data_IF_711881150115
#
_entry.id   IF_711881150115
#
_cell.length_a   1.000
_cell.length_b   1.000
_cell.length_c   1.000
_cell.angle_alpha   90.00
_cell.angle_beta   90.00
_cell.angle_gamma   90.00
#
_symmetry.space_group_name_H-M   'P 1'
#
loop_
_entity.id
_entity.type
_entity.pdbx_description
1 polymer ?
#
# COMPACT_ATOMS: atom_id res chain seq x y z
N UNK A 1 -10.30 19.59 -19.44
CA UNK A 1 -9.34 20.02 -19.51
C UNK A 1 -8.90 18.59 -18.09
N UNK A 2 -7.87 17.74 -18.75
CA UNK A 2 -8.01 16.67 -17.27
C UNK A 2 -6.48 17.30 -16.88
N UNK A 3 -7.00 17.07 -15.25
CA UNK A 3 -5.68 17.73 -14.40
C UNK A 3 -4.66 17.49 -14.96
N UNK A 4 -3.04 18.14 -15.17
CA UNK A 4 -1.89 17.60 -15.54
C UNK A 4 -1.66 17.37 -14.21
N UNK A 5 -0.90 16.39 -13.83
CA UNK A 5 -0.11 15.98 -12.64
C UNK A 5 1.27 16.68 -12.83
N UNK A 6 1.56 17.75 -11.99
CA UNK A 6 2.36 18.34 -12.02
C UNK A 6 3.55 17.20 -10.98
N UNK A 7 4.95 17.23 -11.42
CA UNK A 7 5.16 16.10 -10.45
C UNK A 7 5.70 16.73 -9.31
N UNK A 8 4.78 16.79 -8.27
CA UNK A 8 5.37 17.31 -6.97
C UNK A 8 7.22 16.94 -6.68
N UNK A 9 7.96 17.90 -6.44
CA UNK A 9 9.37 18.10 -6.51
C UNK A 9 9.75 16.99 -5.08
N UNK A 10 10.45 15.53 -5.52
CA UNK A 10 10.96 14.38 -4.85
C UNK A 10 11.11 15.24 -3.12
N UNK A 11 10.16 14.85 -2.52
CA UNK A 11 9.64 14.82 -1.02
C UNK A 11 10.63 13.66 -0.76
N UNK A 12 11.85 12.98 -0.33
CA UNK A 12 12.43 12.10 -0.08
C UNK A 12 12.67 11.75 1.42
N UNK A 13 10.39 10.90 1.13
CA UNK A 13 10.03 10.71 2.95
C UNK A 13 10.51 8.75 2.65
N UNK A 14 11.61 8.58 2.82
CA UNK A 14 12.04 6.83 3.14
C UNK A 14 10.86 6.68 3.97
N UNK A 15 10.47 5.46 3.91
CA UNK A 15 10.19 4.39 4.67
C UNK A 15 10.36 4.21 6.21
N UNK A 16 9.63 4.78 6.97
CA UNK A 16 9.92 5.11 8.64
C UNK A 16 9.42 3.99 10.18
N UNK A 17 8.22 3.57 9.42
CA UNK A 17 7.32 2.36 10.18
C UNK A 17 8.23 0.76 9.64
N UNK A 18 7.73 0.18 10.90
CA UNK A 18 8.03 -1.20 10.53
C UNK A 18 6.83 -1.79 9.13
N UNK A 19 5.76 -1.14 9.49
CA UNK A 19 4.28 -0.82 8.11
C UNK A 19 5.21 -0.35 7.02
N UNK A 20 5.38 0.86 6.79
CA UNK A 20 5.89 0.87 5.85
C UNK A 20 6.88 0.52 4.97
N UNK A 21 7.83 0.45 5.69
CA UNK A 21 9.18 -0.83 4.96
C UNK A 21 8.72 -1.90 4.74
N UNK A 22 7.95 -2.68 5.40
CA UNK A 22 6.83 -4.11 4.51
C UNK A 22 6.65 -3.82 3.16
N UNK A 23 5.40 -3.44 3.13
CA UNK A 23 4.61 -2.49 2.21
C UNK A 23 5.64 -1.69 1.01
N UNK A 24 6.80 -1.34 1.05
CA UNK A 24 7.79 -0.47 0.59
C UNK A 24 8.46 -1.91 -0.22
N UNK A 25 8.55 -2.82 0.83
CA UNK A 25 9.51 -4.28 0.69
C UNK A 25 8.83 -4.97 -0.71
N UNK A 26 7.21 -5.21 -0.34
CA UNK A 26 6.60 -5.77 -1.52
C UNK A 26 6.29 -4.76 -3.17
N UNK A 27 5.90 -3.32 -3.05
CA UNK A 27 6.40 -2.91 -3.83
C UNK A 27 7.61 -3.08 -4.67
N UNK A 28 9.11 -3.36 -4.31
CA UNK A 28 9.90 -3.40 -4.55
C UNK A 28 10.21 -4.94 -5.37
N UNK A 29 9.50 -5.42 -4.67
CA UNK A 29 9.71 -6.82 -5.68
C UNK A 29 8.88 -7.11 -6.55
N UNK A 30 7.43 -5.94 -6.42
CA UNK A 30 6.66 -6.26 -7.76
C UNK A 30 7.05 -5.30 -8.88
N UNK A 31 7.75 -4.49 -8.49
CA UNK A 31 8.30 -2.93 -9.58
C UNK A 31 9.24 -3.20 -9.76
N UNK A 32 10.39 -3.73 -9.27
CA UNK A 32 11.98 -4.20 -9.41
C UNK A 32 12.95 -3.27 -9.19
N UNK A 33 12.44 -2.43 -8.05
CA UNK A 33 13.16 -1.06 -7.76
C UNK A 33 12.69 -0.38 -6.72
N UNK A 34 13.62 -0.29 -5.74
CA UNK A 34 13.18 0.34 -4.70
C UNK A 34 12.01 1.65 -4.50
N UNK A 35 11.91 1.68 -3.31
CA UNK A 35 10.36 3.06 -3.36
C UNK A 35 11.28 4.21 -2.57
N UNK A 36 11.78 4.88 -3.07
CA UNK A 36 12.70 6.37 -2.19
C UNK A 36 11.72 6.89 -1.38
N UNK A 37 10.23 7.17 -1.72
CA UNK A 37 9.57 8.10 -1.31
C UNK A 37 8.08 7.20 -0.72
N UNK A 38 7.56 7.55 0.35
CA UNK A 38 6.56 6.52 0.85
C UNK A 38 5.10 7.19 0.23
N UNK A 39 5.23 8.87 -0.35
CA UNK A 39 3.95 9.04 -0.86
C UNK A 39 4.01 9.03 -2.53
N UNK A 40 4.93 8.04 -2.81
CA UNK A 40 4.79 7.97 -4.59
C UNK A 40 3.81 7.11 -4.75
N UNK A 41 2.78 7.46 -5.49
CA UNK A 41 2.17 6.70 -6.10
C UNK A 41 2.19 5.65 -7.25
N UNK A 42 1.20 4.14 -6.41
CA UNK A 42 1.91 3.05 -7.51
C UNK A 42 1.83 3.19 -8.33
N UNK A 43 0.97 3.80 -9.69
CA UNK A 43 1.16 3.79 -10.58
C UNK A 43 1.94 4.47 -11.43
N UNK A 44 2.46 5.75 -10.51
CA UNK A 44 3.53 6.92 -10.54
C UNK A 44 4.71 6.08 -10.77
N UNK A 45 4.84 5.16 -10.22
CA UNK A 45 6.26 4.32 -9.77
C UNK A 45 6.34 3.17 -11.12
N UNK A 46 5.40 3.25 -12.06
CA UNK A 46 5.14 2.12 -13.07
C UNK A 46 4.70 1.02 -12.45
N UNK A 47 3.88 0.67 -11.30
CA UNK A 47 3.25 -0.28 -11.54
C UNK A 47 1.43 -0.27 -11.98
N UNK A 48 1.07 -1.58 -12.30
CA UNK A 48 -0.11 -2.18 -13.43
C UNK A 48 -1.42 -2.59 -12.34
N UNK A 49 -1.98 -2.96 -12.80
CA UNK A 49 -3.33 -3.55 -12.36
C UNK A 49 -2.93 -5.23 -11.85
N UNK A 50 -2.29 -5.55 -12.53
CA UNK A 50 -1.99 -7.03 -11.48
C UNK A 50 -1.07 -7.02 -11.27
N UNK A 51 -0.08 -6.35 -10.97
CA UNK A 51 0.73 -6.00 -10.15
C UNK A 51 -0.20 -5.83 -8.61
N UNK A 52 -1.21 -4.70 -9.09
CA UNK A 52 -1.98 -4.06 -7.65
C UNK A 52 -3.04 -5.37 -6.98
N UNK A 53 -3.50 -6.37 -7.73
CA UNK A 53 -3.93 -7.74 -7.59
C UNK A 53 -3.25 -8.39 -6.40
N UNK A 54 -1.72 -8.51 -7.14
CA UNK A 54 -0.87 -9.34 -6.38
C UNK A 54 -0.49 -8.82 -5.00
N UNK A 55 -0.09 -7.10 -4.92
CA UNK A 55 -0.12 -6.14 -3.97
C UNK A 55 -0.92 -6.77 -2.82
N UNK A 56 -2.21 -6.80 -3.03
CA UNK A 56 -3.05 -6.25 -2.61
C UNK A 56 -3.15 -7.83 -1.86
N UNK A 57 -3.02 -8.91 -2.37
CA UNK A 57 -3.26 -10.43 -1.40
C UNK A 57 -1.86 -10.49 -0.95
N UNK A 58 -0.47 -9.89 -1.31
CA UNK A 58 0.35 -9.52 -0.04
C UNK A 58 -0.11 -9.06 1.12
N UNK A 59 -0.52 -8.04 0.94
CA UNK A 59 -1.20 -7.29 1.99
C UNK A 59 -2.10 -7.59 2.97
N UNK A 60 -3.40 -8.55 2.42
CA UNK A 60 -3.87 -9.38 3.36
C UNK A 60 -3.04 -10.44 3.83
N UNK A 61 -2.31 -11.05 3.21
CA UNK A 61 -1.56 -12.12 4.26
C UNK A 61 -0.36 -11.29 5.44
N UNK A 62 -0.61 -9.90 4.98
CA UNK A 62 0.76 -9.57 6.33
C UNK A 62 0.28 -8.92 7.38
N UNK A 63 -1.45 -8.70 6.97
CA UNK A 63 -2.62 -8.03 8.10
C UNK A 63 -3.60 -8.95 8.77
N UNK A 64 -3.56 -9.76 7.73
CA UNK A 64 -4.86 -11.01 8.26
C UNK A 64 -6.45 -10.73 8.14
N UNK A 65 -6.29 -9.18 7.14
CA UNK A 65 -7.66 -9.01 6.77
C UNK A 65 -7.91 -8.84 5.10
N UNK A 66 -9.16 -8.96 4.85
CA UNK A 66 -9.50 -8.76 3.56
C UNK A 66 -9.53 -7.22 3.11
N UNK A 67 -8.64 -6.90 2.28
CA UNK A 67 -8.43 -5.75 1.61
C UNK A 67 -9.33 -5.55 0.18
N UNK A 68 -10.24 -4.28 -0.26
CA UNK A 68 -10.45 -4.13 -1.35
C UNK A 68 -9.32 -3.81 -2.47
N UNK A 69 -9.88 -4.20 -3.49
CA UNK A 69 -9.08 -3.03 -4.47
C UNK A 69 -9.35 -1.81 -4.36
N UNK A 70 -10.50 -1.05 -4.17
CA UNK A 70 -11.07 -0.15 -4.17
C UNK A 70 -10.48 1.00 -3.25
N UNK A 71 -10.13 0.27 -1.93
CA UNK A 71 -9.51 0.48 -0.89
C UNK A 71 -8.27 1.67 -1.64
N UNK A 72 -7.45 0.48 -2.11
CA UNK A 72 -5.73 0.38 -2.82
C UNK A 72 -5.69 1.47 -4.01
N UNK A 73 -6.64 1.58 -4.66
CA UNK A 73 -6.90 2.64 -5.18
C UNK A 73 -7.20 4.31 -4.90
N UNK A 74 -7.85 3.97 -4.16
CA UNK A 74 -7.87 5.60 -3.01
C UNK A 74 -6.78 5.92 -2.50
N UNK A 75 -6.43 4.48 -2.17
CA UNK A 75 -5.04 4.97 -0.95
C UNK A 75 -3.99 4.18 -1.99
N UNK A 76 -2.99 4.83 -2.86
CA UNK A 76 -2.37 4.30 -3.47
C UNK A 76 -1.07 4.19 -3.70
N UNK A 77 -0.60 4.84 -2.25
CA UNK A 77 0.74 5.22 -1.91
C UNK A 77 1.22 4.29 -0.65
N UNK A 78 2.85 3.95 -0.69
CA UNK A 78 3.15 3.15 0.57
C UNK A 78 2.44 3.74 2.15
N UNK A 79 2.50 5.02 2.40
CA UNK A 79 2.28 5.63 3.88
C UNK A 79 0.66 5.13 3.89
N UNK A 80 0.15 5.30 2.67
CA UNK A 80 -1.72 4.98 2.82
C UNK A 80 -1.48 2.99 3.09
N UNK A 81 -1.49 2.90 2.28
CA UNK A 81 -1.42 1.09 2.82
C UNK A 81 -0.79 0.76 3.70
N UNK A 82 0.07 1.13 4.59
CA UNK A 82 0.72 0.68 5.42
C UNK A 82 -0.07 1.14 6.52
N UNK A 83 -0.98 2.08 7.06
CA UNK A 83 -2.17 2.62 7.45
C UNK A 83 -2.77 1.15 7.38
N UNK A 84 -3.88 1.17 6.24
CA UNK A 84 -4.19 -0.13 5.84
C UNK A 84 -4.20 -1.57 6.74
N UNK A 85 -2.57 -1.60 6.67
CA UNK A 85 -2.29 -2.60 7.49
C UNK A 85 -2.29 -2.57 8.86
N UNK A 86 -1.56 -1.79 9.21
CA UNK A 86 -1.46 -1.34 10.55
C UNK A 86 -2.71 -1.50 11.63
N UNK A 87 -3.88 -0.90 10.67
CA UNK A 87 -5.10 -1.18 11.39
C UNK A 87 -6.03 -2.37 11.54
N UNK A 88 -5.82 -3.48 10.66
CA UNK A 88 -6.11 -4.48 10.92
C UNK A 88 -5.23 -5.27 12.02
N UNK A 89 -3.71 -5.06 12.20
CA UNK A 89 -2.86 -5.32 13.19
C UNK A 89 -3.98 -5.29 14.73
N UNK A 90 -4.89 -4.41 14.77
CA UNK A 90 -5.11 -3.90 16.12
C UNK A 90 -6.55 -4.24 16.54
N UNK A 91 -7.22 -5.25 15.32
CA UNK A 91 -8.35 -5.22 15.61
C UNK A 91 -8.89 -7.25 16.08
N UNK A 92 -8.36 -7.71 15.75
CA UNK A 92 -8.21 -9.24 16.09
C UNK A 92 -8.25 -9.86 17.43
N UNK A 93 -9.67 -9.39 18.53
CA UNK A 93 -10.80 -9.76 19.27
C UNK A 93 -11.53 -10.03 19.85
N UNK A 94 -12.43 -9.37 19.21
CA UNK A 94 -13.77 -9.13 19.37
C UNK A 94 -14.97 -9.48 18.02
N UNK A 95 -15.13 -10.70 18.02
CA UNK A 95 -16.63 -11.55 17.43
C UNK A 95 -16.73 -12.84 17.14
N UNK A 96 -17.55 -13.00 17.86
CA UNK A 96 -18.44 -14.58 18.04
C UNK A 96 -19.13 -14.53 17.22
N UNK A 97 -19.41 -15.39 16.15
CA UNK A 97 -19.90 -16.12 15.06
C UNK A 97 -20.76 -16.89 15.64
N UNK A 98 -21.34 -16.98 16.39
CA UNK A 98 -22.05 -18.33 17.16
C UNK A 98 -23.52 -18.30 16.52
N UNK A 99 -24.25 -18.88 15.54
CA UNK A 99 -25.40 -19.02 15.54
C UNK A 99 -25.57 -20.25 14.53
#
# INVERSE_FOLDING_TARGET
>A
PAPAHVPAAPSDRPPGTPAEKAVAGVWAALLGRDVPDVREKFFDAGGTSLQLVDLRRRLEEMSGRELSVVQLLEHPTVEAMARLVDEGAGGARTAGHDL
#
